data_IF_325971492633
#
_entry.id   IF_325971492633
#
_cell.length_a   1.000
_cell.length_b   1.000
_cell.length_c   1.000
_cell.angle_alpha   90.00
_cell.angle_beta   90.00
_cell.angle_gamma   90.00
#
_symmetry.space_group_name_H-M   'P 1'
#
loop_
_entity.id
_entity.type
_entity.pdbx_description
1 polymer ?
#
# COMPACT_ATOMS: atom_id res chain seq x y z
N UNK A 1 8.73 -3.04 -6.69
CA UNK A 1 7.92 -4.27 -7.06
C UNK A 1 8.64 -5.11 -8.05
N UNK A 2 9.52 -4.98 -9.06
CA UNK A 2 10.31 -5.61 -9.86
C UNK A 2 11.54 -6.40 -8.87
N UNK A 3 12.15 -5.71 -8.38
CA UNK A 3 12.87 -6.53 -7.59
C UNK A 3 12.08 -7.97 -6.48
N UNK A 4 11.00 -7.45 -6.31
CA UNK A 4 9.76 -8.27 -5.65
C UNK A 4 9.55 -9.35 -6.57
N UNK A 5 9.28 -9.19 -7.43
CA UNK A 5 8.73 -9.78 -8.90
C UNK A 5 9.84 -11.17 -8.72
N UNK A 6 10.86 -10.63 -9.01
CA UNK A 6 11.79 -11.52 -9.16
C UNK A 6 12.25 -12.88 -8.09
N UNK A 7 12.25 -11.70 -6.94
CA UNK A 7 12.26 -12.80 -5.47
C UNK A 7 10.86 -13.35 -4.92
N UNK A 8 9.78 -13.01 -5.08
CA UNK A 8 8.48 -13.68 -5.53
C UNK A 8 8.70 -15.29 -6.42
N UNK A 9 9.33 -15.45 -7.58
CA UNK A 9 9.60 -15.99 -8.32
C UNK A 9 10.50 -16.90 -8.19
N UNK A 10 11.52 -16.59 -7.62
CA UNK A 10 12.26 -17.28 -6.88
C UNK A 10 11.95 -18.24 -6.17
N UNK A 11 11.83 -17.37 -4.58
CA UNK A 11 11.23 -17.70 -3.23
C UNK A 11 9.97 -18.53 -3.49
N UNK A 12 8.79 -18.05 -3.80
CA UNK A 12 8.04 -18.77 -3.90
C UNK A 12 7.65 -20.05 -5.30
N UNK A 13 7.95 -19.53 -6.19
CA UNK A 13 7.79 -20.02 -7.27
C UNK A 13 8.74 -21.54 -7.85
N UNK A 14 9.99 -21.42 -7.36
CA UNK A 14 11.24 -22.29 -7.11
C UNK A 14 11.58 -23.12 -5.99
N UNK A 15 11.97 -22.18 -5.00
CA UNK A 15 12.57 -23.02 -3.85
C UNK A 15 11.43 -23.61 -2.86
N UNK A 16 10.21 -23.01 -2.66
CA UNK A 16 9.02 -22.99 -1.53
C UNK A 16 8.16 -23.80 -2.13
N UNK A 17 7.82 -24.48 -3.73
CA UNK A 17 6.67 -24.79 -4.13
C UNK A 17 6.08 -25.73 -3.35
N UNK A 18 7.05 -26.57 -2.92
CA UNK A 18 6.43 -28.35 -2.24
C UNK A 18 6.18 -28.02 -0.88
N UNK A 19 6.11 -26.73 -0.46
CA UNK A 19 5.83 -26.48 0.97
C UNK A 19 4.63 -25.42 1.40
N UNK A 20 4.08 -25.14 0.04
CA UNK A 20 3.18 -24.14 -0.67
C UNK A 20 1.64 -25.28 -0.86
N UNK A 21 0.09 -24.53 -0.68
CA UNK A 21 -0.81 -25.15 -1.40
C UNK A 21 -0.42 -24.86 -2.92
N UNK A 22 -1.01 -26.34 -3.53
CA UNK A 22 -0.95 -26.54 -4.93
C UNK A 22 -2.43 -25.32 -5.57
N UNK A 23 -1.62 -24.70 -6.49
CA UNK A 23 -2.93 -24.03 -6.73
C UNK A 23 -2.65 -22.21 -6.58
N UNK A 24 -2.16 -21.80 -5.37
CA UNK A 24 -1.82 -20.84 -4.87
C UNK A 24 -0.86 -20.01 -5.14
N UNK A 25 0.42 -20.57 -5.49
CA UNK A 25 1.58 -20.14 -5.77
C UNK A 25 1.66 -18.70 -6.65
N UNK A 26 0.91 -18.21 -7.37
CA UNK A 26 0.49 -17.67 -8.60
C UNK A 26 0.08 -16.42 -7.83
N UNK A 27 -1.11 -16.82 -6.93
CA UNK A 27 -1.81 -15.89 -5.78
C UNK A 27 -0.65 -15.14 -4.71
N UNK A 28 0.30 -16.03 -4.35
CA UNK A 28 0.65 -15.61 -3.44
C UNK A 28 2.16 -14.71 -4.18
N UNK A 29 2.32 -15.03 -5.01
CA UNK A 29 3.55 -14.54 -5.99
C UNK A 29 2.73 -12.84 -6.12
N UNK A 30 1.49 -12.95 -6.60
CA UNK A 30 0.71 -11.56 -7.25
C UNK A 30 0.68 -10.54 -5.77
N UNK A 31 0.40 -11.41 -4.48
CA UNK A 31 0.18 -10.85 -3.30
C UNK A 31 1.17 -10.06 -3.18
N UNK A 32 2.49 -10.72 -3.05
CA UNK A 32 3.95 -9.86 -2.95
C UNK A 32 4.64 -8.93 -3.96
N UNK A 33 3.97 -9.34 -5.12
CA UNK A 33 3.93 -8.01 -6.05
C UNK A 33 3.06 -6.67 -5.56
N UNK A 34 1.89 -7.06 -5.34
CA UNK A 34 0.94 -6.31 -4.94
C UNK A 34 1.09 -5.50 -3.48
N UNK A 35 1.96 -5.81 -2.52
CA UNK A 35 2.73 -5.19 -1.48
C UNK A 35 3.98 -4.67 -1.71
N UNK A 36 4.75 -4.85 -2.73
CA UNK A 36 5.68 -4.12 -2.94
C UNK A 36 5.54 -3.12 -3.95
N UNK A 37 3.95 -2.96 -4.51
CA UNK A 37 4.16 -2.49 -5.60
C UNK A 37 3.13 -0.72 -4.63
N UNK A 38 2.76 -1.22 -3.70
CA UNK A 38 1.64 -0.50 -2.39
C UNK A 38 2.64 0.48 -2.02
N UNK A 39 1.65 1.91 -2.47
CA UNK A 39 3.30 2.76 -1.45
C UNK A 39 2.63 3.35 0.13
N UNK A 40 3.51 3.42 0.68
CA UNK A 40 3.23 3.87 2.24
C UNK A 40 3.06 5.12 2.54
N UNK A 41 2.56 5.66 2.45
CA UNK A 41 2.65 7.62 2.79
C UNK A 41 1.94 7.81 3.94
N UNK A 42 0.90 7.44 4.92
CA UNK A 42 0.61 7.75 5.70
C UNK A 42 1.23 7.43 7.26
N UNK A 43 1.94 6.46 6.53
CA UNK A 43 3.08 5.93 7.92
C UNK A 43 3.97 6.44 8.11
N UNK A 44 4.54 6.68 7.23
CA UNK A 44 6.58 7.28 6.75
C UNK A 44 5.95 8.69 7.27
N UNK A 45 5.00 9.51 7.34
CA UNK A 45 4.90 10.94 7.99
C UNK A 45 4.37 10.56 9.53
N UNK A 46 4.07 9.64 10.14
CA UNK A 46 3.90 9.11 11.29
C UNK A 46 5.15 9.05 12.19
N UNK A 47 6.17 8.27 11.52
CA UNK A 47 7.97 8.05 12.15
C UNK A 47 8.35 9.04 11.44
N UNK A 48 8.35 9.90 10.85
CA UNK A 48 9.40 10.83 10.52
C UNK A 48 8.46 12.18 11.87
N UNK A 49 7.48 12.17 11.83
CA UNK A 49 7.19 13.23 13.17
C UNK A 49 7.72 12.76 14.62
N UNK A 50 7.58 11.21 14.37
CA UNK A 50 8.06 10.30 16.15
C UNK A 50 9.98 10.31 16.01
N UNK A 51 10.05 10.71 14.92
CA UNK A 51 11.63 10.55 14.83
C UNK A 51 12.52 12.07 14.78
N UNK A 52 11.67 13.44 15.24
CA UNK A 52 11.94 14.42 14.44
C UNK A 52 12.39 14.60 13.21
N UNK A 53 11.86 13.80 12.55
CA UNK A 53 12.31 14.18 10.88
C UNK A 53 12.30 15.38 10.54
N UNK A 54 12.94 15.46 9.10
CA UNK A 54 12.54 16.64 8.36
C UNK A 54 11.03 16.67 7.37
N UNK A 55 9.67 17.34 7.97
CA UNK A 55 8.37 16.96 7.55
C UNK A 55 7.81 17.52 5.64
N UNK A 56 9.11 18.81 5.50
CA UNK A 56 8.95 18.87 3.87
C UNK A 56 9.80 18.25 2.81
N UNK A 57 11.07 17.61 3.62
CA UNK A 57 11.37 16.67 2.55
C UNK A 57 10.47 15.25 2.69
N UNK A 58 10.16 15.11 3.90
CA UNK A 58 9.34 13.64 3.99
C UNK A 58 8.12 13.82 2.86
N UNK A 59 7.31 14.71 3.46
CA UNK A 59 6.10 15.30 2.41
C UNK A 59 6.69 15.65 0.46
N UNK A 60 7.67 15.92 0.34
CA UNK A 60 8.40 15.76 -1.00
C UNK A 60 8.43 14.66 -1.48
N UNK A 61 9.32 13.73 -1.23
CA UNK A 61 9.15 12.40 -1.10
C UNK A 61 7.99 11.58 -1.48
N UNK A 62 7.28 12.03 -0.53
CA UNK A 62 5.68 10.82 -0.70
C UNK A 62 5.11 11.57 -1.19
N UNK A 63 5.23 12.98 -1.66
CA UNK A 63 4.10 13.82 -3.00
C UNK A 63 4.94 13.13 -4.14
N UNK A 64 5.98 12.88 -4.30
CA UNK A 64 7.22 12.59 -5.48
C UNK A 64 6.15 11.01 -5.72
N UNK A 65 6.88 10.04 -4.94
CA UNK A 65 5.73 8.78 -4.70
C UNK A 65 4.66 8.40 -4.99
N UNK A 66 3.53 9.00 -4.58
CA UNK A 66 2.22 9.20 -5.14
C UNK A 66 2.02 9.57 -6.74
N UNK A 67 2.32 10.75 -6.95
CA UNK A 67 2.44 11.22 -8.35
C UNK A 67 2.69 10.20 -9.05
N UNK A 68 3.96 9.56 -9.02
CA UNK A 68 4.14 8.49 -9.63
C UNK A 68 3.49 7.29 -9.98
N UNK A 69 2.75 6.85 -8.17
CA UNK A 69 1.78 5.88 -8.15
C UNK A 69 0.59 6.22 -9.27
N UNK A 70 0.14 7.40 -9.20
CA UNK A 70 -1.33 7.50 -9.94
C UNK A 70 -1.10 7.49 -11.19
N UNK A 71 0.26 7.43 -12.30
CA UNK A 71 0.58 6.65 -13.17
C UNK A 71 0.74 5.27 -13.78
N UNK A 72 1.81 5.66 -12.67
CA UNK A 72 2.68 3.62 -13.02
C UNK A 72 2.17 2.94 -12.61
N UNK A 73 1.41 2.89 -11.16
CA UNK A 73 1.15 1.63 -10.32
C UNK A 73 0.04 0.98 -11.14
N UNK A 74 -1.03 1.49 -12.25
CA UNK A 74 -1.74 0.60 -13.01
C UNK A 74 -1.15 -0.55 -14.19
N UNK A 75 -0.36 0.43 -14.70
CA UNK A 75 0.45 0.11 -15.69
C UNK A 75 1.45 -1.31 -15.37
N UNK A 76 1.78 -0.48 -14.59
CA UNK A 76 3.24 -1.70 -14.01
C UNK A 76 2.62 -3.11 -12.96
N UNK A 77 1.56 -2.41 -12.06
CA UNK A 77 0.63 -4.13 -11.75
C UNK A 77 0.26 -4.70 -13.06
N UNK A 78 -0.56 -4.23 -14.15
CA UNK A 78 -0.89 -4.97 -15.19
C UNK A 78 0.21 -5.58 -16.14
N UNK A 79 1.38 -5.08 -16.01
CA UNK A 79 2.71 -5.55 -16.76
C UNK A 79 2.75 -7.31 -16.20
N UNK A 80 2.93 -6.90 -14.42
CA UNK A 80 3.74 -7.64 -13.85
C UNK A 80 2.84 -8.94 -13.96
N UNK A 81 1.44 -8.90 -13.53
CA UNK A 81 0.28 -9.42 -13.44
C UNK A 81 0.44 -10.46 -14.73
N UNK A 82 0.25 -9.83 -15.72
CA UNK A 82 0.20 -10.62 -16.49
C UNK A 82 1.20 -11.24 -17.41
N UNK A 83 2.68 -11.03 -16.75
CA UNK A 83 3.06 -11.86 -17.20
C UNK A 83 3.29 -12.81 -16.40
N UNK A 84 2.39 -12.75 -15.40
CA UNK A 84 2.22 -14.58 -14.16
C UNK A 84 0.66 -15.30 -14.60
N UNK A 85 0.28 -14.89 -15.70
CA UNK A 85 -0.98 -15.44 -16.34
C UNK A 85 -2.44 -15.59 -15.46
N UNK A 86 -2.23 -14.41 -14.69
CA UNK A 86 -3.67 -14.42 -13.98
C UNK A 86 -4.19 -12.64 -15.03
N UNK A 87 -5.54 -13.35 -14.86
CA UNK A 87 -6.49 -12.38 -16.01
C UNK A 87 -7.09 -11.08 -15.35
N UNK A 88 -6.24 -10.20 -15.12
CA UNK A 88 -6.07 -8.95 -14.72
C UNK A 88 -7.76 -8.43 -14.91
N UNK A 89 -8.47 -7.61 -13.67
CA UNK A 89 -10.23 -7.09 -13.95
C UNK A 89 -10.04 -5.51 -14.39
N UNK A 90 -9.13 -5.34 -15.59
CA UNK A 90 -9.21 -3.88 -15.93
C UNK A 90 -10.61 -2.78 -15.60
N UNK A 91 -11.24 -3.39 -15.35
CA UNK A 91 -12.62 -2.58 -14.71
C UNK A 91 -12.54 -2.39 -13.45
N UNK A 92 -12.33 -3.68 -12.65
CA UNK A 92 -12.37 -3.11 -11.11
C UNK A 92 -11.38 -2.40 -10.41
N UNK A 93 -9.52 -2.80 -11.34
CA UNK A 93 -8.48 -1.90 -11.00
C UNK A 93 -8.94 -0.64 -11.49
N UNK A 94 -9.69 -0.02 -12.91
CA UNK A 94 -9.93 1.10 -12.84
C UNK A 94 -10.79 2.16 -12.22
N UNK A 95 -11.88 1.41 -11.69
CA UNK A 95 -12.58 1.82 -10.87
C UNK A 95 -12.43 1.66 -9.28
N UNK A 96 -11.58 1.05 -8.94
CA UNK A 96 -10.69 0.94 -8.11
C UNK A 96 -9.75 2.48 -7.57
N UNK A 97 -8.93 2.63 -8.78
CA UNK A 97 -8.45 3.55 -8.82
C UNK A 97 -8.81 4.56 -8.85
N UNK A 98 -10.31 4.71 -9.27
CA UNK A 98 -10.67 6.40 -9.19
C UNK A 98 -11.73 6.37 -8.23
N UNK A 99 -11.86 5.37 -7.77
CA UNK A 99 -12.84 5.72 -6.36
C UNK A 99 -12.24 5.82 -5.00
N UNK A 100 -11.08 5.34 -5.27
CA UNK A 100 -10.35 5.24 -3.82
C UNK A 100 -9.39 5.60 -3.89
N UNK A 101 -8.57 6.53 -4.94
CA UNK A 101 -7.55 7.38 -5.23
C UNK A 101 -7.76 8.67 -5.62
N UNK A 102 -9.20 9.02 -6.96
CA UNK A 102 -8.87 10.53 -7.84
C UNK A 102 -9.77 11.20 -6.85
N UNK A 103 -11.03 10.20 -6.36
CA UNK A 103 -12.19 10.88 -5.47
C UNK A 103 -11.42 11.65 -4.46
N UNK A 104 -10.73 11.04 -3.23
CA UNK A 104 -9.94 11.47 -2.38
C UNK A 104 -9.40 12.54 -2.23
N UNK A 105 -8.14 12.55 -3.41
CA UNK A 105 -7.31 13.36 -3.69
C UNK A 105 -7.89 14.98 -4.58
N UNK A 106 -9.05 14.50 -5.25
CA UNK A 106 -10.14 15.73 -5.78
C UNK A 106 -10.62 16.90 -4.21
N UNK A 107 -11.72 15.48 -3.75
CA UNK A 107 -11.93 16.02 -2.06
C UNK A 107 -11.07 17.23 -1.43
N UNK A 108 -9.92 16.58 -1.39
CA UNK A 108 -8.74 17.06 -0.37
C UNK A 108 -8.14 18.41 -1.13
N UNK A 109 -8.30 18.23 -2.72
CA UNK A 109 -7.55 19.89 -3.32
C UNK A 109 -8.54 20.45 -2.99
N UNK A 110 -10.39 20.04 -3.28
CA UNK A 110 -11.50 21.17 -2.97
C UNK A 110 -11.42 21.88 -1.60
N UNK A 111 -11.33 20.98 -0.92
CA UNK A 111 -11.51 21.62 1.07
C UNK A 111 -9.97 21.89 0.94
N UNK A 112 -8.85 21.99 0.67
CA UNK A 112 -7.63 22.77 0.67
C UNK A 112 -7.90 24.39 0.18
N UNK A 113 -7.95 24.16 -1.32
CA UNK A 113 -8.54 25.49 -1.70
C UNK A 113 -9.46 26.46 -1.20
N UNK A 114 -10.86 26.16 -0.71
CA UNK A 114 -11.45 26.54 0.23
C UNK A 114 -11.10 27.19 1.42
N UNK A 115 -10.22 25.98 2.22
CA UNK A 115 -9.47 27.01 3.29
C UNK A 115 -8.50 27.58 3.45
N UNK A 116 -7.71 27.78 2.60
CA UNK A 116 -6.31 28.39 2.39
C UNK A 116 -7.59 29.86 1.92
N UNK A 117 -8.52 29.92 1.08
CA UNK A 117 -9.12 30.86 0.79
C UNK A 117 -9.88 31.57 2.00
N UNK A 118 -9.91 31.11 2.92
CA UNK A 118 -9.92 31.55 4.54
C UNK A 118 -8.77 32.61 5.21
N UNK A 119 -7.57 31.67 4.86
CA UNK A 119 -5.79 31.90 5.54
C UNK A 119 -5.48 30.92 6.23
N UNK A 120 -4.22 30.94 5.99
CA UNK A 120 -3.40 29.99 6.50
C UNK A 120 -3.99 28.73 7.80
N UNK A 121 -4.36 30.07 8.77
CA UNK A 121 -4.87 29.30 9.91
C UNK A 121 -5.73 28.56 10.20
N UNK A 122 -6.74 28.87 8.39
CA UNK A 122 -8.05 27.74 8.91
C UNK A 122 -7.62 26.34 8.39
N UNK A 123 -6.44 26.35 7.75
CA UNK A 123 -6.18 24.71 6.86
C UNK A 123 -5.46 24.45 8.48
N UNK A 124 -4.47 25.04 9.26
CA UNK A 124 -3.78 24.69 10.15
C UNK A 124 -4.10 24.16 11.44
N UNK A 125 -5.73 24.73 11.33
CA UNK A 125 -6.59 24.56 12.59
C UNK A 125 -7.35 23.21 12.38
N UNK A 126 -7.78 23.27 10.83
CA UNK A 126 -8.59 21.54 10.50
C UNK A 126 -7.38 20.59 10.40
N UNK A 127 -5.99 20.49 10.25
CA UNK A 127 -5.42 19.68 10.34
C UNK A 127 -5.19 19.22 11.43
N UNK A 128 -4.80 19.78 12.47
CA UNK A 128 -4.89 19.99 14.19
C UNK A 128 -5.80 19.10 14.62
N UNK A 129 -7.35 19.32 14.02
CA UNK A 129 -8.06 18.41 14.22
C UNK A 129 -8.09 16.96 13.39
N UNK A 130 -8.25 16.58 12.46
CA UNK A 130 -7.88 15.24 11.19
C UNK A 130 -7.01 13.99 12.15
N UNK A 131 -5.46 15.06 12.43
CA UNK A 131 -4.14 14.19 12.89
C UNK A 131 -5.25 12.86 13.85
N UNK A 132 -5.23 13.29 15.17
CA UNK A 132 -6.01 12.29 15.96
C UNK A 132 -7.13 11.27 15.34
N UNK A 133 -8.20 11.73 14.37
CA UNK A 133 -8.75 10.93 13.69
C UNK A 133 -8.36 9.93 12.69
N UNK A 134 -7.12 10.68 12.13
CA UNK A 134 -6.37 9.83 10.99
C UNK A 134 -6.21 8.71 11.79
N UNK A 135 -5.08 9.06 13.03
CA UNK A 135 -4.83 7.98 13.91
C UNK A 135 -5.21 6.73 14.24
N UNK A 136 -6.54 7.13 14.56
CA UNK A 136 -7.76 6.43 15.18
C UNK A 136 -8.00 5.15 14.12
N UNK A 137 -8.67 6.05 12.89
CA UNK A 137 -9.04 5.44 11.85
C UNK A 137 -7.89 4.10 11.24
N UNK A 138 -6.48 4.72 11.00
CA UNK A 138 -5.18 4.00 11.08
C UNK A 138 -4.90 2.54 11.89
N UNK A 139 -5.52 2.85 13.52
CA UNK A 139 -5.61 1.62 14.09
C UNK A 139 -6.65 0.92 14.18
N UNK A 140 -7.81 1.59 14.09
CA UNK A 140 -8.96 0.88 13.71
C UNK A 140 -9.13 -0.34 12.77
N UNK A 141 -8.48 0.11 11.52
CA UNK A 141 -8.20 -0.84 10.34
C UNK A 141 -7.04 -1.94 10.68
N UNK A 142 -6.32 -1.34 11.50
CA UNK A 142 -5.28 -2.26 12.18
C UNK A 142 -6.10 -3.15 12.70
N UNK A 143 -6.76 -3.49 13.79
CA UNK A 143 -7.27 -4.22 14.46
C UNK A 143 -8.17 -5.09 14.02
N UNK A 144 -8.93 -4.45 13.09
CA UNK A 144 -10.17 -4.90 12.08
C UNK A 144 -9.67 -5.63 11.19
N UNK A 145 -8.29 -5.70 10.79
CA UNK A 145 -7.74 -6.44 9.58
C UNK A 145 -6.93 -7.52 10.52
N UNK A 146 -6.20 -7.61 11.54
CA UNK A 146 -6.12 -8.71 12.62
C UNK A 146 -6.98 -9.26 12.63
N UNK A 147 -8.05 -8.84 13.23
CA UNK A 147 -9.47 -8.99 13.88
C UNK A 147 -10.36 -10.43 12.73
N UNK A 148 -10.37 -9.86 11.32
CA UNK A 148 -10.82 -10.60 10.56
C UNK A 148 -9.79 -11.58 9.98
N UNK A 149 -8.33 -11.29 10.00
CA UNK A 149 -7.68 -12.72 9.59
C UNK A 149 -6.85 -13.44 10.49
N UNK A 150 -7.31 -13.24 11.55
CA UNK A 150 -6.83 -13.87 12.82
C UNK A 150 -6.90 -15.58 13.20
N UNK A 151 -7.76 -16.31 12.13
CA UNK A 151 -8.02 -17.48 11.67
C UNK A 151 -7.45 -17.74 10.86
N UNK A 152 -6.72 -17.14 9.94
CA UNK A 152 -6.22 -17.66 8.64
C UNK A 152 -4.23 -17.44 9.35
N UNK A 153 -4.05 -16.66 10.19
CA UNK A 153 -2.68 -15.86 10.75
C UNK A 153 -2.30 -17.47 11.81
N UNK A 154 -3.22 -17.49 12.44
CA UNK A 154 -2.93 -19.28 13.17
C UNK A 154 -3.36 -20.17 12.49
N UNK A 155 -3.85 -20.85 11.28
CA UNK A 155 -3.87 -21.59 10.41
C UNK A 155 -2.73 -21.89 9.85
N UNK A 156 -1.83 -20.77 9.24
CA UNK A 156 -0.71 -20.83 8.62
C UNK A 156 0.23 -20.30 8.12
N UNK A 157 1.31 -20.55 9.84
CA UNK A 157 2.26 -19.83 9.97
C UNK A 157 3.15 -20.01 9.66
N UNK A 158 3.51 -21.34 8.70
CA UNK A 158 4.33 -21.87 8.10
C UNK A 158 4.35 -21.00 6.58
N UNK A 159 3.29 -20.73 6.29
CA UNK A 159 3.16 -20.12 4.52
C UNK A 159 3.32 -18.33 5.09
N UNK A 160 3.01 -17.84 6.07
CA UNK A 160 3.59 -16.30 6.61
C UNK A 160 4.63 -16.38 6.20
N UNK A 161 5.59 -17.33 7.27
CA UNK A 161 6.96 -17.38 6.76
C UNK A 161 7.81 -17.41 6.32
N UNK A 162 7.25 -18.50 5.56
CA UNK A 162 7.76 -18.27 3.91
C UNK A 162 7.59 -17.18 2.64
N UNK A 163 6.01 -16.32 3.04
CA UNK A 163 6.14 -15.20 2.57
C UNK A 163 7.29 -14.14 3.54
N UNK A 164 7.81 -14.32 4.44
CA UNK A 164 8.39 -13.43 4.77
C UNK A 164 9.86 -13.43 4.52
N UNK A 165 10.36 -14.48 4.03
CA UNK A 165 11.34 -14.41 3.54
C UNK A 165 12.08 -13.30 2.61
N UNK A 166 10.83 -13.30 1.40
CA UNK A 166 11.67 -12.69 0.25
C UNK A 166 11.29 -11.16 0.80
N UNK A 167 10.48 -10.74 1.73
CA UNK A 167 10.39 -9.74 2.19
C UNK A 167 11.35 -8.81 2.92
N UNK A 168 11.56 -10.11 4.06
CA UNK A 168 12.80 -9.44 4.68
C UNK A 168 14.17 -9.33 4.08
N UNK A 169 14.32 -9.63 2.88
CA UNK A 169 16.24 -10.00 1.84
C UNK A 169 15.44 -8.34 0.99
N UNK A 170 14.54 -7.94 0.70
CA UNK A 170 13.93 -6.71 0.18
C UNK A 170 14.17 -5.67 0.81
N UNK A 171 13.98 -5.51 2.38
CA UNK A 171 14.12 -4.26 3.02
C UNK A 171 15.18 -4.47 3.71
#
# INVERSE_FOLDING_TARGET
>A
PFSMAVLGWFFIGHLFPPWLPAGQVDSYIAGLILLAAAPCTAMVFVWSNLTDGDPDFTLTQVALNDTIMVFAFAPIVGLLLGLSAITVPWSTLTLSVGLYILVPVLAAQVIRRVLLARGPQALASVLARLQPLSIAALLATLVLLFGFQGDQILKQPLIIAILAAPILIQV
#
